data_IF_485046749254
#
_entry.id   IF_485046749254
#
_cell.length_a   1.000
_cell.length_b   1.000
_cell.length_c   1.000
_cell.angle_alpha   90.00
_cell.angle_beta   90.00
_cell.angle_gamma   90.00
#
_symmetry.space_group_name_H-M   'P 1'
#
loop_
_entity.id
_entity.type
_entity.pdbx_description
1 polymer ?
#
# COMPACT_ATOMS: atom_id res chain seq x y z
N UNK A 1 -13.06 20.34 -9.21
CA UNK A 1 -12.32 20.05 -8.91
C UNK A 1 -11.92 18.68 -9.22
N UNK A 2 -10.83 18.50 -9.46
CA UNK A 2 -10.04 17.53 -10.13
C UNK A 2 -9.44 17.05 -8.52
N UNK A 3 -9.60 15.86 -8.48
CA UNK A 3 -8.79 15.10 -7.46
C UNK A 3 -8.10 13.61 -8.04
N UNK A 4 -6.69 13.86 -7.60
CA UNK A 4 -6.57 12.25 -8.04
C UNK A 4 -7.10 11.24 -7.62
N UNK A 5 -7.27 10.38 -8.64
CA UNK A 5 -7.66 9.25 -7.96
C UNK A 5 -6.59 8.48 -7.10
N UNK A 6 -7.06 7.94 -6.06
CA UNK A 6 -6.61 6.71 -5.29
C UNK A 6 -6.04 6.02 -5.63
N UNK A 7 -5.10 5.08 -5.80
CA UNK A 7 -4.31 4.06 -5.95
C UNK A 7 -4.87 2.91 -5.46
N UNK A 8 -4.90 2.10 -5.87
CA UNK A 8 -5.59 0.48 -5.37
C UNK A 8 -4.90 0.65 -4.30
N UNK A 9 -3.72 0.42 -4.21
CA UNK A 9 -3.25 0.46 -2.77
C UNK A 9 -3.17 1.35 -1.67
N UNK A 10 -3.76 2.40 -2.14
CA UNK A 10 -4.24 3.10 -1.15
C UNK A 10 -5.54 2.81 -0.68
N UNK A 11 -6.46 2.61 -1.84
CA UNK A 11 -8.09 2.56 -1.21
C UNK A 11 -7.97 1.18 -0.38
N UNK A 12 -6.84 0.38 -0.66
CA UNK A 12 -7.28 -1.02 0.41
C UNK A 12 -6.63 -0.52 1.55
N UNK A 13 -5.74 0.20 2.15
CA UNK A 13 -5.36 0.60 3.17
C UNK A 13 -6.34 1.46 3.24
N UNK A 14 -7.13 2.33 2.94
CA UNK A 14 -8.11 3.14 4.18
C UNK A 14 -9.51 2.12 4.28
N UNK A 15 -9.62 1.20 3.83
CA UNK A 15 -11.19 0.40 3.74
C UNK A 15 -10.63 -0.43 5.13
N UNK A 16 -9.71 -0.31 5.53
CA UNK A 16 -8.99 -0.91 6.60
C UNK A 16 -10.16 -0.72 7.99
N UNK A 17 -10.70 -1.09 8.75
CA UNK A 17 -10.78 -0.44 10.06
C UNK A 17 -10.39 0.14 10.82
N UNK A 18 -10.46 1.16 11.48
CA UNK A 18 -9.43 2.26 12.48
C UNK A 18 -10.12 2.07 14.09
N UNK A 19 -11.04 1.61 14.71
CA UNK A 19 -11.68 1.68 15.75
C UNK A 19 -11.06 0.61 16.66
N UNK A 20 -10.40 -0.46 15.91
CA UNK A 20 -9.85 -1.20 16.74
C UNK A 20 -8.36 -0.93 17.29
N UNK A 21 -8.41 -1.34 18.71
CA UNK A 21 -6.98 -0.46 19.38
C UNK A 21 -5.75 -1.73 19.36
N UNK A 22 -6.38 -2.58 17.92
CA UNK A 22 -4.59 -3.20 17.48
C UNK A 22 -4.19 -2.28 16.57
N UNK A 23 -4.73 -1.39 15.80
CA UNK A 23 -4.53 -0.73 14.67
C UNK A 23 -4.45 -1.41 13.56
N UNK A 24 -5.28 -1.89 13.24
CA UNK A 24 -5.09 -2.61 11.87
C UNK A 24 -4.61 -1.91 10.37
N UNK A 25 -4.34 -0.92 10.66
CA UNK A 25 -3.60 0.28 9.82
C UNK A 25 -1.99 -0.40 9.67
N UNK A 26 -1.43 -0.43 11.19
CA UNK A 26 -0.20 -0.17 11.34
C UNK A 26 0.19 -1.69 10.70
N UNK A 27 -0.76 -2.71 11.28
CA UNK A 27 -0.23 -4.03 11.04
C UNK A 27 -0.25 -4.39 10.00
N UNK A 28 -0.87 -3.98 8.90
CA UNK A 28 -1.05 -3.91 7.48
C UNK A 28 0.19 -3.21 7.06
N UNK A 29 0.41 -2.11 7.01
CA UNK A 29 1.67 -1.62 6.71
C UNK A 29 3.34 -2.25 6.88
N UNK A 30 3.33 -2.58 8.66
CA UNK A 30 4.03 -3.84 8.60
C UNK A 30 4.00 -5.08 7.87
N UNK A 31 2.97 -5.61 7.42
CA UNK A 31 3.35 -6.75 6.78
C UNK A 31 3.45 -6.74 5.20
N UNK A 32 2.92 -5.48 4.88
CA UNK A 32 3.50 -5.16 3.24
C UNK A 32 4.87 -4.87 3.48
N UNK A 33 5.96 -3.80 4.58
CA UNK A 33 7.07 -3.69 4.65
C UNK A 33 7.74 -5.12 4.66
N UNK A 34 7.51 -5.93 5.26
CA UNK A 34 8.11 -7.69 5.79
C UNK A 34 7.93 -8.08 3.98
N UNK A 35 7.34 -8.16 4.15
CA UNK A 35 6.82 -8.72 2.20
C UNK A 35 7.96 -8.04 1.11
N UNK A 36 7.67 -6.93 1.22
CA UNK A 36 8.78 -6.22 0.22
C UNK A 36 10.12 -5.92 0.68
N UNK A 37 10.36 -6.34 1.73
CA UNK A 37 11.49 -6.04 2.41
C UNK A 37 12.38 -4.61 2.63
N UNK A 38 11.11 -3.64 3.00
CA UNK A 38 11.32 -1.89 3.10
C UNK A 38 11.12 -1.84 4.57
N UNK A 39 11.33 -0.65 4.56
CA UNK A 39 10.91 -0.40 6.14
C UNK A 39 9.42 0.16 6.09
N UNK A 40 9.03 0.15 6.98
CA UNK A 40 7.59 0.47 7.08
C UNK A 40 7.50 2.38 7.23
N UNK A 41 8.17 2.93 7.31
CA UNK A 41 8.17 4.22 6.45
C UNK A 41 7.91 4.38 5.30
N UNK A 42 9.06 3.32 4.34
CA UNK A 42 8.79 3.78 2.75
C UNK A 42 7.34 3.12 2.32
N UNK A 43 6.68 2.50 2.96
CA UNK A 43 4.99 1.94 2.97
C UNK A 43 4.74 3.02 2.70
N UNK A 44 4.91 3.99 3.98
CA UNK A 44 4.09 5.21 4.05
C UNK A 44 4.09 5.88 3.09
N UNK A 45 5.10 6.32 2.40
CA UNK A 45 5.94 6.99 1.51
C UNK A 45 4.81 6.81 -0.16
N UNK A 46 4.32 5.45 0.42
CA UNK A 46 4.08 5.06 -0.95
C UNK A 46 2.30 4.99 -1.15
N UNK A 47 1.73 5.28 0.20
CA UNK A 47 0.87 5.42 0.52
C UNK A 47 0.27 6.92 0.41
N UNK A 48 1.62 7.84 0.52
CA UNK A 48 1.04 9.05 0.66
C UNK A 48 0.99 9.46 -1.10
N UNK A 49 1.73 9.09 -1.85
CA UNK A 49 2.25 9.16 -2.72
C UNK A 49 3.43 10.14 -3.19
N UNK A 50 4.67 10.18 -2.34
CA UNK A 50 5.75 10.99 -2.43
C UNK A 50 6.47 9.84 -3.41
N UNK A 51 6.31 8.43 -3.35
CA UNK A 51 7.29 7.81 -3.66
C UNK A 51 6.26 6.31 -4.31
N UNK A 52 7.36 5.95 -5.04
CA UNK A 52 6.55 4.30 -5.80
C UNK A 52 7.64 3.20 -5.31
N UNK A 53 7.11 2.31 -5.76
CA UNK A 53 8.05 0.65 -5.40
C UNK A 53 8.49 0.72 -6.25
N UNK A 54 9.64 -0.03 -6.53
CA UNK A 54 10.33 -0.35 -8.03
C UNK A 54 9.54 -1.28 -8.65
N UNK A 55 9.37 -2.27 -10.01
CA UNK A 55 8.85 -3.01 -10.18
C UNK A 55 8.49 -4.14 -10.03
N UNK A 56 9.93 -4.69 -9.31
CA UNK A 56 9.99 -5.77 -8.84
C UNK A 56 9.13 -5.80 -7.45
N UNK A 57 9.53 -4.51 -6.48
CA UNK A 57 8.92 -4.52 -5.15
C UNK A 57 7.02 -4.64 -5.54
N UNK A 58 6.90 -3.76 -6.50
CA UNK A 58 5.55 -3.97 -7.10
C UNK A 58 4.64 -4.88 -7.36
N UNK A 59 5.31 -6.01 -7.71
CA UNK A 59 5.24 -7.51 -8.24
C UNK A 59 5.02 -7.92 -7.15
N UNK A 60 6.07 -8.23 -6.23
CA UNK A 60 5.58 -8.61 -4.94
C UNK A 60 4.71 -8.53 -3.75
N UNK A 61 4.08 -7.02 -4.19
CA UNK A 61 3.20 -6.16 -2.95
C UNK A 61 1.75 -6.93 -3.76
N UNK A 62 1.93 -7.07 -5.36
CA UNK A 62 0.30 -7.34 -5.80
C UNK A 62 0.12 -8.75 -5.59
N UNK A 63 1.49 -9.53 -5.80
CA UNK A 63 1.09 -10.77 -5.75
C UNK A 63 0.65 -11.57 -3.95
N UNK A 64 1.10 -10.60 -3.07
CA UNK A 64 0.59 -10.90 -1.78
C UNK A 64 -0.86 -10.43 -1.65
N UNK A 65 -1.33 -9.09 -2.32
CA UNK A 65 -2.28 -8.67 -2.05
C UNK A 65 -3.73 -9.60 -2.62
N UNK A 66 -2.93 -10.03 -3.98
CA UNK A 66 -3.84 -10.78 -4.52
C UNK A 66 -4.39 -9.64 -6.17
N UNK A 67 -3.46 -9.01 -6.42
CA UNK A 67 -4.15 -7.80 -7.19
C UNK A 67 -3.23 -7.58 -8.39
N UNK A 68 -3.74 -6.97 -9.43
CA UNK A 68 -2.57 -6.72 -10.74
C UNK A 68 -2.09 -5.61 -10.37
N UNK A 69 -0.48 -6.35 -10.79
CA UNK A 69 0.63 -5.85 -10.58
C UNK A 69 0.58 -3.59 -11.17
N UNK A 70 -0.31 -4.33 -12.58
CA UNK A 70 -0.59 -2.84 -13.07
C UNK A 70 -1.28 -2.04 -12.17
N UNK A 71 -2.03 -2.39 -11.95
CA UNK A 71 -3.49 -1.45 -11.38
C UNK A 71 -2.99 -1.01 -10.35
N UNK A 72 -1.84 -1.69 -9.14
CA UNK A 72 -1.83 -1.34 -7.81
C UNK A 72 -1.36 -0.05 -7.65
N UNK A 73 -0.59 0.33 -8.40
CA UNK A 73 0.05 2.09 -8.29
C UNK A 73 -0.99 2.82 -9.49
N UNK A 74 -1.97 2.32 -9.70
CA UNK A 74 -1.97 3.36 -11.21
C UNK A 74 -3.25 3.79 -10.66
N UNK A 75 -3.10 5.28 -10.36
CA UNK A 75 -4.32 6.10 -9.69
C UNK A 75 -4.30 7.42 -10.62
#
# INVERSE_FOLDING_TARGET
MKYKKKSVFRQMYDALPTERPQAPKTAWVNDIAAVAKVHPTTVRCWLAGTQKPDELRTGIIAKHLGVSAKELFNS
#
